data_IF_628475617167
#
_entry.id   IF_628475617167
#
_cell.length_a   1.000
_cell.length_b   1.000
_cell.length_c   1.000
_cell.angle_alpha   90.00
_cell.angle_beta   90.00
_cell.angle_gamma   90.00
#
_symmetry.space_group_name_H-M   'P 1'
#
loop_
_entity.id
_entity.type
_entity.pdbx_description
1 polymer ?
#
# COMPACT_ATOMS: atom_id res chain seq x y z
N UNK A 1 -24.59 7.03 15.70
CA UNK A 1 -24.16 7.34 14.66
C UNK A 1 -23.27 8.01 15.04
N UNK A 2 -21.49 7.73 14.87
CA UNK A 2 -20.49 7.72 14.89
C UNK A 2 -20.18 9.13 13.69
N UNK A 3 -19.36 10.35 14.54
CA UNK A 3 -19.40 11.25 13.13
C UNK A 3 -18.16 11.46 12.31
N UNK A 4 -18.74 11.96 10.90
CA UNK A 4 -17.44 11.52 10.27
C UNK A 4 -15.84 12.10 10.35
N UNK A 5 -15.84 13.33 11.18
CA UNK A 5 -14.96 14.11 11.63
C UNK A 5 -14.32 13.05 12.87
N UNK A 6 -15.00 12.52 13.93
CA UNK A 6 -14.00 11.46 14.77
C UNK A 6 -12.72 10.31 14.21
N UNK A 7 -13.95 10.07 12.68
CA UNK A 7 -12.75 8.72 12.32
C UNK A 7 -11.77 9.56 11.55
N UNK A 8 -11.98 10.83 10.62
CA UNK A 8 -10.83 11.21 9.48
C UNK A 8 -9.42 11.79 10.81
N UNK A 9 -10.12 12.05 12.09
CA UNK A 9 -8.81 12.92 13.09
C UNK A 9 -8.45 11.00 13.53
N UNK A 10 -9.17 9.80 13.76
CA UNK A 10 -8.68 8.75 14.13
C UNK A 10 -7.31 8.40 13.01
N UNK A 11 -7.96 8.29 12.11
CA UNK A 11 -7.35 7.95 10.58
C UNK A 11 -5.51 8.84 10.92
N UNK A 12 -5.70 10.08 10.84
CA UNK A 12 -4.56 10.84 10.87
C UNK A 12 -3.88 10.41 11.72
N UNK A 13 -4.08 9.98 12.84
CA UNK A 13 -3.58 10.01 14.45
C UNK A 13 -2.52 8.51 13.88
N UNK A 14 -3.23 7.45 13.87
CA UNK A 14 -3.33 6.35 14.25
C UNK A 14 -2.55 5.25 12.66
N UNK A 15 -2.97 5.56 11.87
CA UNK A 15 -2.55 5.15 10.45
C UNK A 15 -1.73 5.63 9.63
N UNK A 16 -1.64 7.07 9.29
CA UNK A 16 -0.52 7.85 8.59
C UNK A 16 1.09 7.58 8.89
N UNK A 17 0.75 7.60 10.34
CA UNK A 17 2.76 7.23 10.82
C UNK A 17 3.20 5.91 10.45
N UNK A 18 2.37 5.11 10.82
CA UNK A 18 2.37 3.76 10.38
C UNK A 18 2.66 3.21 8.92
N UNK A 19 1.80 3.82 7.90
CA UNK A 19 1.91 3.42 6.70
C UNK A 19 3.09 4.64 6.16
N UNK A 20 3.39 5.72 6.92
CA UNK A 20 4.62 6.49 6.17
C UNK A 20 6.07 5.72 6.84
N UNK A 21 6.35 5.22 8.02
CA UNK A 21 6.89 4.50 8.31
C UNK A 21 6.86 3.12 7.76
N UNK A 22 6.21 2.32 7.13
CA UNK A 22 6.52 0.90 6.51
C UNK A 22 6.63 1.39 4.72
N UNK A 23 6.74 2.39 4.44
CA UNK A 23 6.82 3.19 2.89
C UNK A 23 8.07 3.58 3.32
N UNK A 24 9.18 4.28 3.67
CA UNK A 24 9.78 5.12 4.48
C UNK A 24 11.22 3.79 4.83
N UNK A 25 11.05 2.03 5.34
CA UNK A 25 11.36 1.39 5.37
C UNK A 25 11.66 0.50 4.32
N UNK A 26 10.90 0.64 3.32
CA UNK A 26 11.07 0.23 1.79
C UNK A 26 12.17 0.97 0.65
N UNK A 27 11.65 2.05 0.99
CA UNK A 27 12.41 3.20 0.47
C UNK A 27 13.82 2.93 0.41
N UNK A 28 14.17 2.85 1.73
CA UNK A 28 15.82 2.69 1.76
C UNK A 28 16.70 1.16 1.73
N UNK A 29 15.55 0.43 0.63
CA UNK A 29 15.95 -0.91 0.37
C UNK A 29 16.11 -0.56 -1.12
N UNK A 30 15.62 0.06 -1.63
CA UNK A 30 15.38 0.06 -3.22
C UNK A 30 17.11 0.47 -3.63
N UNK A 31 17.46 0.02 -4.76
CA UNK A 31 18.56 0.47 -5.32
C UNK A 31 18.71 2.31 -5.41
N UNK A 32 19.77 2.68 -5.33
CA UNK A 32 19.99 4.03 -5.54
C UNK A 32 19.90 4.89 -6.51
N UNK A 33 19.90 3.80 -7.14
CA UNK A 33 19.91 4.05 -9.24
C UNK A 33 18.05 5.27 -9.45
N UNK A 34 17.45 5.41 -9.03
CA UNK A 34 16.21 5.62 -8.89
C UNK A 34 16.20 7.09 -8.26
N UNK A 35 17.03 8.08 -8.06
CA UNK A 35 16.80 8.69 -6.73
C UNK A 35 15.57 9.32 -7.40
N UNK A 36 14.41 9.66 -8.14
CA UNK A 36 13.54 10.50 -8.39
C UNK A 36 12.11 9.24 -7.90
N UNK A 37 12.38 8.12 -6.99
CA UNK A 37 11.21 7.72 -6.09
C UNK A 37 11.11 7.35 -4.87
N UNK A 38 11.52 8.94 -4.52
CA UNK A 38 11.56 8.80 -3.08
C UNK A 38 10.29 9.06 -2.05
N UNK A 39 9.24 8.82 -2.84
CA UNK A 39 7.82 8.66 -2.48
C UNK A 39 6.92 8.67 -3.74
N UNK A 40 5.36 9.07 -3.12
CA UNK A 40 4.51 8.47 -3.91
C UNK A 40 3.04 9.37 -3.17
N UNK A 41 2.28 8.49 -3.35
CA UNK A 41 0.72 8.40 -2.65
C UNK A 41 0.23 7.26 -2.18
N UNK A 42 -0.01 7.42 -1.09
CA UNK A 42 -0.85 6.48 -0.15
C UNK A 42 -2.33 6.73 -0.32
N UNK A 43 -3.50 5.56 -0.97
CA UNK A 43 -4.74 5.76 -0.76
C UNK A 43 -5.36 4.87 0.01
N UNK A 44 -6.19 5.01 0.87
CA UNK A 44 -6.87 4.07 1.85
C UNK A 44 -8.06 4.19 1.17
N UNK A 45 -9.17 3.38 1.15
CA UNK A 45 -10.07 2.70 0.91
C UNK A 45 -11.32 1.38 1.58
N UNK A 46 -12.15 2.11 2.18
CA UNK A 46 -13.14 1.39 2.75
C UNK A 46 -13.69 0.54 1.32
N UNK A 47 -13.88 -0.70 1.99
CA UNK A 47 -14.59 -1.83 1.20
C UNK A 47 -15.80 -1.88 0.50
N UNK A 48 -16.71 -1.42 1.33
CA UNK A 48 -17.95 -0.87 0.91
C UNK A 48 -17.91 0.36 0.40
N UNK A 49 -17.36 1.64 0.48
CA UNK A 49 -17.06 3.17 -0.05
C UNK A 49 -16.63 3.37 -1.19
N UNK A 50 -17.36 4.30 -1.82
CA UNK A 50 -16.86 4.33 -3.30
C UNK A 50 -16.26 5.64 -3.24
N UNK A 51 -15.97 6.68 -2.21
CA UNK A 51 -14.87 7.13 -2.73
C UNK A 51 -13.26 7.32 -1.70
N UNK A 52 -12.64 7.24 -1.80
CA UNK A 52 -11.04 6.94 -0.83
C UNK A 52 -11.01 7.74 0.53
N UNK A 53 -11.10 6.47 1.58
CA UNK A 53 -11.03 7.22 3.29
C UNK A 53 -10.06 8.10 3.41
N UNK A 54 -8.99 8.01 2.26
CA UNK A 54 -7.62 9.37 2.56
C UNK A 54 -6.65 8.75 1.54
N UNK A 55 -6.58 10.21 0.92
CA UNK A 55 -5.49 10.07 0.02
C UNK A 55 -4.31 10.90 0.41
N UNK A 56 -3.11 10.66 0.44
CA UNK A 56 -1.88 11.48 1.47
C UNK A 56 -0.45 11.05 0.55
N UNK A 57 0.00 12.01 0.25
CA UNK A 57 1.49 12.30 0.33
C UNK A 57 2.61 11.72 1.06
N UNK A 58 3.27 10.53 0.56
CA UNK A 58 4.07 10.29 1.23
C UNK A 58 5.70 10.56 0.55
N UNK A 59 6.53 10.32 1.20
CA UNK A 59 8.18 10.91 0.87
C UNK A 59 8.31 12.48 0.06
N UNK A 60 9.03 11.98 -0.73
CA UNK A 60 9.22 13.60 -1.90
C UNK A 60 9.48 13.17 -2.89
N UNK A 61 8.07 13.16 -3.75
CA UNK A 61 8.17 12.33 -4.86
C UNK A 61 8.37 13.37 -6.21
N UNK A 62 9.01 13.64 -7.36
CA UNK A 62 9.23 14.74 -7.72
C UNK A 62 7.99 14.91 -8.32
N UNK A 63 7.79 16.45 -8.45
CA UNK A 63 6.67 17.22 -8.90
C UNK A 63 5.83 16.83 -10.57
N UNK A 64 6.58 16.58 -11.11
CA UNK A 64 6.22 16.33 -12.65
C UNK A 64 5.22 14.61 -12.20
N UNK A 65 5.50 13.88 -11.66
CA UNK A 65 4.57 11.94 -11.26
C UNK A 65 4.12 12.79 -10.37
N UNK A 66 3.23 13.47 -9.33
CA UNK A 66 2.95 13.57 -8.58
C UNK A 66 1.14 13.57 -8.52
N UNK A 67 0.58 14.26 -10.28
CA UNK A 67 -1.14 14.01 -10.76
C UNK A 67 -0.80 12.67 -11.01
N UNK A 68 0.21 12.05 -11.96
CA UNK A 68 0.18 10.43 -11.81
C UNK A 68 0.11 9.59 -10.93
N UNK A 69 1.04 9.67 -9.88
CA UNK A 69 0.75 8.89 -8.64
C UNK A 69 -0.49 9.14 -7.82
N UNK A 70 -0.96 10.15 -7.75
CA UNK A 70 -2.42 10.27 -7.51
C UNK A 70 -3.15 9.43 -7.55
N UNK A 71 -3.29 9.70 -8.82
CA UNK A 71 -4.47 8.65 -9.70
C UNK A 71 -4.19 7.89 -9.93
N UNK A 72 -2.93 7.16 -10.01
CA UNK A 72 -3.18 5.90 -10.05
C UNK A 72 -2.74 4.98 -8.68
N UNK A 73 -2.49 5.82 -7.57
CA UNK A 73 -2.95 4.89 -6.50
C UNK A 73 -4.46 5.03 -5.67
N UNK A 74 -4.97 5.58 -6.32
CA UNK A 74 -6.67 5.42 -6.44
C UNK A 74 -7.15 4.26 -7.06
N UNK A 75 -7.06 4.82 -8.52
CA UNK A 75 -7.51 3.84 -9.47
C UNK A 75 -7.04 1.94 -9.48
N UNK A 76 -5.49 1.44 -8.86
CA UNK A 76 -5.51 0.18 -8.13
C UNK A 76 -6.44 -0.17 -6.97
N UNK A 77 -6.67 0.76 -5.74
CA UNK A 77 -7.45 0.41 -4.98
C UNK A 77 -8.82 0.23 -5.24
N UNK A 78 -9.60 1.22 -6.12
CA UNK A 78 -10.62 0.67 -6.48
C UNK A 78 -10.74 -0.50 -7.65
N UNK A 79 -9.49 -0.66 -8.71
CA UNK A 79 -9.90 -1.75 -9.55
C UNK A 79 -10.01 -3.07 -8.71
N UNK A 80 -9.28 -3.10 -7.44
CA UNK A 80 -9.15 -4.29 -6.38
C UNK A 80 -10.48 -4.09 -5.66
N UNK A 81 -11.14 -3.54 -5.22
CA UNK A 81 -12.37 -3.46 -4.67
C UNK A 81 -13.11 -4.08 -5.60
N UNK A 82 -13.45 -3.68 -7.06
CA UNK A 82 -14.48 -4.58 -7.89
C UNK A 82 -13.95 -5.87 -8.52
N UNK A 83 -12.64 -6.69 -7.91
CA UNK A 83 -12.94 -7.94 -8.05
C UNK A 83 -13.12 -8.65 -6.78
N UNK A 84 -12.87 -10.18 -6.85
CA UNK A 84 -13.24 -10.89 -5.86
C UNK A 84 -12.61 -10.77 -4.94
N UNK A 85 -13.23 -10.80 -3.74
CA UNK A 85 -13.04 -11.13 -2.21
C UNK A 85 -11.71 -11.75 -2.26
N UNK A 86 -11.68 -12.87 -2.77
CA UNK A 86 -10.69 -14.22 -3.14
C UNK A 86 -9.35 -13.28 -3.34
N UNK A 87 -9.24 -12.56 -4.16
CA UNK A 87 -8.06 -11.85 -4.63
C UNK A 87 -7.40 -10.51 -3.47
N UNK A 88 -6.72 -10.94 -2.60
CA UNK A 88 -6.05 -9.91 -2.17
C UNK A 88 -5.25 -9.38 -2.26
N UNK A 89 -4.51 -8.69 -3.64
CA UNK A 89 -3.54 -8.04 -4.49
C UNK A 89 -4.03 -8.01 -5.56
N UNK A 90 -4.09 -6.31 -5.81
CA UNK A 90 -4.10 -6.06 -7.34
C UNK A 90 -3.02 -6.63 -7.84
N UNK A 91 -2.21 -7.07 -7.37
CA UNK A 91 -1.06 -7.88 -8.82
C UNK A 91 -1.57 -9.02 -8.97
N UNK A 92 -2.51 -9.81 -8.61
CA UNK A 92 -3.65 -10.58 -9.48
C UNK A 92 -4.88 -10.44 -10.61
N UNK A 93 -5.43 -9.07 -10.08
CA UNK A 93 -6.24 -8.44 -11.03
C UNK A 93 -5.59 -7.86 -11.89
N UNK A 94 -4.33 -7.65 -11.94
CA UNK A 94 -3.42 -6.67 -13.07
C UNK A 94 -4.01 -7.26 -14.49
N UNK A 95 -3.94 -5.97 -15.18
CA UNK A 95 -4.38 -6.40 -17.02
C UNK A 95 -3.02 -5.79 -17.36
N UNK A 96 -2.36 -7.09 -17.90
CA UNK A 96 -0.89 -6.33 -18.54
C UNK A 96 -1.55 -6.42 -19.76
N UNK A 97 -2.31 -6.22 -20.72
CA UNK A 97 -2.37 -6.11 -22.02
C UNK A 97 -3.14 -4.56 -21.99
N UNK A 98 -3.00 -3.87 -21.34
CA UNK A 98 -3.58 -2.46 -21.04
C UNK A 98 -2.20 -1.89 -20.41
N UNK A 99 -1.40 -2.58 -19.97
CA UNK A 99 0.28 -1.63 -19.69
C UNK A 99 0.10 -0.96 -18.06
N UNK A 100 -1.21 -0.66 -18.51
CA UNK A 100 -1.34 0.77 -16.90
C UNK A 100 -1.77 -0.08 -15.50
N UNK A 101 -1.99 -1.04 -15.64
CA UNK A 101 -2.85 -1.61 -13.91
C UNK A 101 -1.36 -2.36 -13.86
N UNK A 102 -0.21 -1.76 -12.80
CA UNK A 102 0.39 -2.21 -12.36
C UNK A 102 -0.26 -2.60 -10.64
N UNK A 103 0.43 -3.58 -10.07
CA UNK A 103 0.01 -3.82 -8.60
C UNK A 103 0.36 -2.44 -7.70
N UNK A 104 0.71 -3.19 -6.47
CA UNK A 104 0.85 -2.28 -4.94
C UNK A 104 -0.13 -1.82 -4.74
N UNK A 105 -1.37 -2.35 -4.26
CA UNK A 105 -2.65 -2.81 -3.99
C UNK A 105 -2.78 -3.71 -2.93
N UNK A 106 -3.14 -4.03 -1.72
CA UNK A 106 -3.77 -5.33 -1.33
C UNK A 106 -5.29 -5.14 -0.21
N UNK A 107 -5.86 -6.20 -0.57
CA UNK A 107 -6.91 -6.04 0.68
C UNK A 107 -6.25 -6.63 2.36
N UNK A 108 -6.84 -5.76 3.05
CA UNK A 108 -6.54 -5.91 4.62
C UNK A 108 -7.48 -5.77 5.43
N UNK A 109 -8.22 -6.52 5.75
CA UNK A 109 -9.56 -6.89 6.72
C UNK A 109 -10.46 -5.84 5.59
N UNK A 110 -11.31 -5.08 6.29
CA UNK A 110 -12.54 -4.21 5.65
C UNK A 110 -11.78 -2.70 4.98
N UNK A 111 -10.57 -2.94 4.89
CA UNK A 111 -9.14 -2.22 4.10
C UNK A 111 -8.94 -2.55 2.98
N UNK A 112 -8.90 -1.36 1.81
CA UNK A 112 -8.12 -1.62 0.40
C UNK A 112 -6.86 -0.54 1.06
N UNK A 113 -5.59 -0.92 1.00
CA UNK A 113 -4.15 -0.08 0.91
C UNK A 113 -3.81 0.09 -0.49
N UNK A 114 -3.51 1.35 -1.22
CA UNK A 114 -2.69 1.37 -2.09
C UNK A 114 -1.54 2.25 -1.97
N UNK A 115 -0.64 1.76 -2.95
CA UNK A 115 0.25 2.87 -3.26
C UNK A 115 0.87 3.15 -4.22
N UNK A 116 1.03 4.62 -5.03
CA UNK A 116 1.70 4.85 -6.25
C UNK A 116 3.15 5.65 -5.65
N UNK A 117 4.41 5.36 -6.73
CA UNK A 117 5.62 5.68 -6.51
C UNK A 117 6.24 5.22 -6.61
N UNK A 118 7.05 3.48 -6.21
CA UNK A 118 7.75 2.72 -6.00
C UNK A 118 7.92 1.87 -7.30
N UNK A 119 8.85 0.91 -6.70
CA UNK A 119 8.45 -0.01 -8.11
C UNK A 119 7.45 -1.03 -7.45
N UNK A 120 6.58 -1.94 -8.50
CA UNK A 120 5.41 -2.70 -7.95
C UNK A 120 5.62 -3.60 -7.16
N UNK A 121 6.57 -3.90 -6.66
CA UNK A 121 6.40 -5.40 -5.66
C UNK A 121 6.97 -4.32 -4.22
N UNK A 122 7.69 -3.30 -4.72
CA UNK A 122 8.02 -2.36 -3.17
C UNK A 122 6.99 -1.70 -2.89
N UNK A 123 6.18 -1.22 -3.83
CA UNK A 123 4.46 -0.64 -3.14
C UNK A 123 3.77 -1.51 -2.81
N UNK A 124 3.87 -2.59 -3.04
CA UNK A 124 2.93 -3.72 -2.54
C UNK A 124 3.59 -4.24 -1.25
N UNK A 125 5.05 -4.20 -0.88
CA UNK A 125 5.77 -4.98 0.41
C UNK A 125 5.64 -3.65 1.10
N UNK A 126 5.66 -2.28 1.23
CA UNK A 126 5.21 -1.12 1.89
C UNK A 126 3.62 -1.19 2.11
N UNK A 127 2.47 -2.26 1.55
CA UNK A 127 1.12 -2.11 1.79
C UNK A 127 1.10 -3.21 2.87
N UNK A 128 2.01 -4.10 2.66
CA UNK A 128 1.60 -5.79 3.81
C UNK A 128 2.46 -5.20 4.95
N UNK A 129 3.60 -4.63 4.83
CA UNK A 129 4.30 -4.47 6.30
C UNK A 129 3.54 -2.78 6.90
N UNK A 130 3.00 -1.86 6.33
CA UNK A 130 1.95 -1.41 6.69
C UNK A 130 0.53 -1.91 7.42
N UNK A 131 0.05 -3.27 6.64
CA UNK A 131 -0.82 -3.54 7.57
C UNK A 131 -0.59 -4.84 8.31
N UNK A 132 0.52 -5.19 8.22
CA UNK A 132 0.94 -6.34 9.71
C UNK A 132 0.79 -5.57 10.60
N UNK A 133 2.17 -4.06 10.56
CA UNK A 133 2.17 -3.03 12.13
C UNK A 133 0.85 -2.15 12.19
N UNK A 134 -0.36 -2.76 11.06
CA UNK A 134 -1.45 -1.85 11.76
C UNK A 134 -2.49 -3.01 12.73
N UNK A 135 -1.83 -4.50 12.44
CA UNK A 135 -2.55 -5.59 13.13
C UNK A 135 -4.02 -5.95 12.04
N UNK A 136 -4.06 -5.70 11.03
CA UNK A 136 -4.97 -5.61 9.67
C UNK A 136 -4.76 -7.28 9.17
N UNK A 137 -3.50 -7.45 8.46
CA UNK A 137 -2.96 -8.72 8.63
C UNK A 137 -1.82 -9.25 9.79
N UNK A 138 -2.36 -10.49 9.76
CA UNK A 138 -0.93 -11.74 10.53
C UNK A 138 0.35 -11.38 9.54
N UNK A 139 1.42 -11.88 10.16
CA UNK A 139 2.52 -12.05 9.74
C UNK A 139 2.48 -13.27 8.63
N UNK A 140 1.44 -13.89 8.56
CA UNK A 140 1.53 -15.54 7.94
C UNK A 140 0.72 -14.77 6.40
N UNK A 141 -0.34 -14.02 6.90
CA UNK A 141 -1.45 -13.35 5.46
C UNK A 141 -0.48 -12.98 4.82
N UNK A 142 0.08 -12.40 5.38
CA UNK A 142 0.70 -10.79 4.68
C UNK A 142 2.35 -11.97 3.50
N UNK A 143 2.58 -12.81 4.38
CA UNK A 143 3.13 -14.09 3.81
C UNK A 143 2.67 -14.65 2.32
N UNK A 144 1.61 -14.85 2.25
CA UNK A 144 0.47 -15.83 1.77
C UNK A 144 0.39 -14.55 0.44
N UNK A 145 0.04 -13.13 0.95
CA UNK A 145 0.08 -12.62 -0.11
C UNK A 145 1.13 -12.24 -1.11
N UNK A 146 2.78 -12.06 -0.16
CA UNK A 146 3.59 -11.86 -1.14
C UNK A 146 4.35 -13.23 -1.76
N UNK A 147 4.02 -14.13 -1.40
CA UNK A 147 4.19 -15.14 -2.26
C UNK A 147 3.56 -15.57 -3.40
N UNK A 148 2.16 -14.72 -3.77
CA UNK A 148 1.60 -14.80 -4.73
C UNK A 148 2.21 -13.82 -5.95
N UNK A 149 3.16 -12.62 -5.50
CA UNK A 149 4.00 -11.64 -6.07
C UNK A 149 5.14 -12.34 -6.42
N UNK A 150 5.64 -13.54 -5.45
CA UNK A 150 7.28 -14.05 -5.33
C UNK A 150 7.68 -11.88 -5.25
N UNK A 151 7.12 -11.61 -4.07
CA UNK A 151 7.83 -10.24 -3.60
C UNK A 151 8.31 -10.08 -2.39
N UNK A 152 10.19 -9.99 -2.97
CA UNK A 152 11.04 -10.57 -2.15
C UNK A 152 11.21 -9.56 -1.33
N UNK A 153 11.08 -8.43 -1.82
CA UNK A 153 10.88 -7.18 -1.35
C UNK A 153 10.60 -7.02 0.56
N UNK A 154 9.16 -8.08 0.40
CA UNK A 154 8.70 -8.90 1.56
C UNK A 154 9.55 -10.00 2.58
N UNK A 155 9.94 -10.64 1.16
CA UNK A 155 9.88 -12.19 1.74
C UNK A 155 11.54 -12.41 2.29
N UNK A 156 12.17 -12.37 1.76
CA UNK A 156 13.78 -11.76 1.92
C UNK A 156 14.34 -11.12 3.16
N UNK A 157 13.69 -9.48 3.95
CA UNK A 157 13.70 -8.89 4.49
C UNK A 157 13.16 -8.68 6.18
N UNK A 158 14.70 -9.11 6.70
CA UNK A 158 14.37 -9.64 8.40
C UNK A 158 13.78 -8.32 9.37
N UNK A 159 13.26 -7.29 8.61
CA UNK A 159 12.76 -6.44 9.41
C UNK A 159 11.58 -6.78 10.18
N UNK A 160 10.99 -8.43 9.47
CA UNK A 160 9.72 -9.00 10.58
C UNK A 160 10.44 -9.26 12.11
N UNK A 161 11.86 -9.45 12.04
CA UNK A 161 12.00 -9.48 13.46
C UNK A 161 12.77 -8.92 14.44
N UNK A 162 12.97 -7.53 14.15
CA UNK A 162 13.12 -6.69 14.97
C UNK A 162 11.77 -5.87 15.43
N UNK A 163 11.13 -5.61 15.02
CA UNK A 163 9.77 -5.17 15.20
C UNK A 163 8.84 -6.31 15.84
N UNK A 164 8.71 -7.60 16.11
CA UNK A 164 8.39 -8.84 16.84
C UNK A 164 8.23 -8.35 18.35
N UNK A 165 9.11 -7.05 18.63
CA UNK A 165 9.53 -7.85 20.16
C UNK A 165 9.08 -5.99 20.91
N UNK A 166 7.35 -6.12 20.74
CA UNK A 166 6.84 -4.80 21.76
C UNK A 166 5.29 -5.62 21.99
#
# INVERSE_FOLDING_TARGET
>A
MRDANDRDWNLHRNILPVVIGAVRDVIVKLPTDEPERSGGYFCLLERDDLAPTAMVRVGNPAPARLAEYLSRAGAKAHRLRGHSDQEPSSWVTRNLLLGRHYGGAIRAGEYILSFSGLPELAEEAAMLLAAWRLGWLTRDQAGVIATLSNNRFFLDNTWLIAHART
#
